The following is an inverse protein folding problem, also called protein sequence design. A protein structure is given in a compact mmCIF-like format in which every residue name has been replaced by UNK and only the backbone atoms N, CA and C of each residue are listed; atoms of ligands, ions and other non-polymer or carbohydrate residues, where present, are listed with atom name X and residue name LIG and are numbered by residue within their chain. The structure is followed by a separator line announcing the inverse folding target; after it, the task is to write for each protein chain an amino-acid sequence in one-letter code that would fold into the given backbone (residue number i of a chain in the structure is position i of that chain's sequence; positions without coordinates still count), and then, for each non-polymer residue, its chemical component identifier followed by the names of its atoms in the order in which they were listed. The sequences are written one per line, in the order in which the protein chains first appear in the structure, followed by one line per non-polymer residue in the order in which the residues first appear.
data_IF_815095509715
#
_entry.id   IF_815095509715
#
_cell.length_a   1.000
_cell.length_b   1.000
_cell.length_c   1.000
_cell.angle_alpha   90.00
_cell.angle_beta   90.00
_cell.angle_gamma   90.00
#
_symmetry.space_group_name_H-M   'P 1'
#
loop_
_entity.id
_entity.type
_entity.pdbx_description
1 polymer ?
#
# COMPACT_ATOMS: atom_id res chain seq x y z
N UNK A 1 -61.77 28.73 -36.08
CA UNK A 1 -61.21 28.43 -35.37
C UNK A 1 -60.85 27.27 -34.99
N UNK A 2 -59.35 27.86 -34.20
CA UNK A 2 -57.99 27.35 -34.24
C UNK A 2 -57.53 26.70 -32.83
N UNK A 3 -57.86 25.57 -32.50
CA UNK A 3 -57.71 24.67 -31.67
C UNK A 3 -55.92 24.52 -31.38
N UNK A 4 -55.34 25.22 -30.93
CA UNK A 4 -53.60 25.13 -30.33
C UNK A 4 -53.94 23.81 -29.50
N UNK A 5 -53.52 22.41 -29.57
CA UNK A 5 -52.66 21.35 -28.43
C UNK A 5 -51.39 22.01 -27.88
N UNK A 6 -51.48 22.86 -26.50
CA UNK A 6 -50.25 22.79 -25.93
C UNK A 6 -50.21 20.92 -25.37
N UNK A 7 -49.25 20.91 -26.09
CA UNK A 7 -48.20 19.79 -25.82
C UNK A 7 -47.14 19.94 -24.86
N UNK A 8 -47.24 19.46 -23.62
CA UNK A 8 -46.82 19.33 -22.03
C UNK A 8 -45.67 18.72 -21.99
N UNK A 9 -44.46 18.71 -22.45
CA UNK A 9 -42.94 18.68 -22.41
C UNK A 9 -42.80 18.34 -20.76
N UNK A 10 -43.23 17.42 -20.62
CA UNK A 10 -42.12 16.87 -19.02
C UNK A 10 -40.56 16.69 -18.88
N UNK A 11 -40.61 17.60 -18.89
CA UNK A 11 -38.47 17.60 -18.80
C UNK A 11 -38.27 16.74 -17.12
N UNK A 12 -38.37 15.23 -17.69
CA UNK A 12 -37.49 14.56 -16.47
C UNK A 12 -35.75 14.96 -16.26
N UNK A 13 -35.92 14.96 -15.44
CA UNK A 13 -34.49 15.65 -14.87
C UNK A 13 -33.34 14.49 -15.24
N UNK A 14 -31.97 14.53 -15.54
CA UNK A 14 -31.05 13.36 -15.94
C UNK A 14 -30.63 13.51 -14.64
N UNK A 15 -30.94 11.94 -14.76
CA UNK A 15 -30.36 11.21 -13.06
C UNK A 15 -28.50 11.37 -13.86
N UNK A 16 -27.91 12.26 -13.32
CA UNK A 16 -26.32 12.45 -13.27
C UNK A 16 -25.82 11.26 -12.44
N UNK A 17 -25.94 9.80 -12.58
CA UNK A 17 -24.94 9.01 -11.95
C UNK A 17 -23.28 9.39 -11.87
N UNK A 18 -22.87 9.98 -11.07
CA UNK A 18 -21.41 10.23 -10.78
C UNK A 18 -20.93 9.50 -10.21
N UNK A 19 -20.24 8.50 -11.39
CA UNK A 19 -19.74 7.27 -10.95
C UNK A 19 -17.95 7.64 -9.85
N UNK A 20 -18.13 8.21 -8.89
CA UNK A 20 -17.57 8.57 -8.15
C UNK A 20 -16.06 7.22 -8.28
N UNK A 21 -15.09 7.30 -8.92
CA UNK A 21 -14.39 6.85 -8.67
C UNK A 21 -13.75 6.70 -7.22
N UNK A 22 -13.71 5.67 -6.91
CA UNK A 22 -13.58 5.86 -5.38
C UNK A 22 -12.07 5.15 -5.68
N UNK A 23 -11.11 6.50 -5.18
CA UNK A 23 -9.65 6.04 -4.77
C UNK A 23 -9.22 4.80 -4.12
N UNK A 24 -8.74 4.06 -4.85
CA UNK A 24 -8.42 2.57 -3.98
C UNK A 24 -7.48 3.23 -2.93
N UNK A 25 -7.89 3.29 -1.85
CA UNK A 25 -7.49 4.49 -0.66
C UNK A 25 -5.77 3.69 -0.49
N UNK A 26 -5.34 5.14 -0.99
CA UNK A 26 -3.76 5.10 0.01
C UNK A 26 -3.49 4.85 1.07
N UNK A 27 -3.01 3.79 1.62
CA UNK A 27 -3.05 3.33 2.81
C UNK A 27 -2.06 4.38 3.61
N UNK A 28 -2.85 4.20 4.78
CA UNK A 28 -2.34 5.58 6.08
C UNK A 28 -1.70 4.85 7.30
N UNK A 29 -1.63 3.32 7.17
CA UNK A 29 -0.15 2.29 7.58
C UNK A 29 -0.44 0.84 6.90
N UNK A 30 0.50 0.62 7.74
CA UNK A 30 0.86 -0.70 7.65
C UNK A 30 -0.14 -1.58 8.43
N UNK A 31 -0.02 -3.04 7.44
CA UNK A 31 -0.55 -4.14 8.49
C UNK A 31 0.08 -5.34 8.01
N UNK A 32 -0.11 -6.29 9.09
CA UNK A 32 0.30 -7.49 8.86
C UNK A 32 -0.80 -8.68 9.88
N UNK A 33 -1.24 -9.58 9.22
CA UNK A 33 -2.15 -10.45 9.52
C UNK A 33 -1.64 -11.42 10.47
N UNK A 34 -2.03 -11.81 11.36
CA UNK A 34 -1.76 -13.33 11.99
C UNK A 34 -1.91 -14.51 11.37
N UNK A 35 -0.71 -15.27 11.30
CA UNK A 35 -0.45 -16.58 11.49
C UNK A 35 0.80 -16.96 10.03
N UNK A 36 1.25 -15.39 9.77
CA UNK A 36 2.09 -15.84 8.89
C UNK A 36 3.71 -16.53 9.52
N UNK A 37 4.08 -17.06 8.86
CA UNK A 37 5.22 -18.20 9.25
C UNK A 37 6.29 -17.52 9.07
N UNK A 38 7.12 -17.30 10.05
CA UNK A 38 8.66 -16.63 9.91
C UNK A 38 9.52 -17.00 8.56
N UNK A 39 9.22 -18.09 7.68
CA UNK A 39 9.55 -18.41 6.51
C UNK A 39 9.35 -17.75 5.48
N UNK A 40 7.72 -17.46 5.41
CA UNK A 40 7.00 -16.75 4.56
C UNK A 40 7.37 -15.40 4.73
N UNK A 41 7.78 -14.96 6.08
CA UNK A 41 8.04 -13.40 6.17
C UNK A 41 9.10 -13.14 5.91
N UNK A 42 9.84 -13.78 5.89
CA UNK A 42 11.74 -13.59 5.49
C UNK A 42 11.50 -14.06 3.85
N UNK A 43 10.90 -14.59 3.50
CA UNK A 43 10.66 -14.46 1.70
C UNK A 43 10.23 -13.35 1.36
N UNK A 44 9.19 -13.06 1.75
CA UNK A 44 8.25 -11.66 1.38
C UNK A 44 9.42 -10.80 1.50
N UNK A 45 9.97 -10.02 2.65
CA UNK A 45 10.96 -8.87 2.75
C UNK A 45 12.31 -9.35 1.93
N UNK A 46 12.21 -10.18 1.55
CA UNK A 46 13.71 -10.36 0.59
C UNK A 46 13.28 -9.75 -1.07
N UNK A 47 12.37 -10.35 -1.28
CA UNK A 47 11.54 -9.70 -2.55
C UNK A 47 11.03 -8.42 -2.68
N UNK A 48 10.28 -8.18 -1.79
CA UNK A 48 10.70 -6.73 -1.62
C UNK A 48 11.62 -5.89 -1.66
N UNK A 49 12.93 -6.03 -0.55
CA UNK A 49 13.78 -5.48 -1.02
C UNK A 49 14.58 -5.39 -2.49
N UNK A 50 14.54 -6.73 -2.56
CA UNK A 50 15.46 -6.77 -4.33
C UNK A 50 13.98 -6.05 -5.17
N UNK A 51 12.95 -5.95 -5.06
CA UNK A 51 11.90 -5.32 -6.27
C UNK A 51 12.52 -3.40 -6.21
N UNK A 52 12.51 -3.18 -4.94
CA UNK A 52 12.67 -1.47 -4.62
C UNK A 52 14.14 -1.10 -4.91
N UNK A 53 15.31 -2.09 -5.15
CA UNK A 53 16.62 -2.04 -5.01
C UNK A 53 16.69 -0.62 -5.88
N UNK A 54 16.40 -1.31 -7.53
CA UNK A 54 16.03 -0.39 -8.22
C UNK A 54 15.77 1.04 -8.59
N UNK A 55 14.20 1.15 -8.17
CA UNK A 55 13.74 2.36 -7.76
C UNK A 55 14.59 3.00 -6.96
N UNK A 56 14.69 2.76 -5.80
CA UNK A 56 15.35 3.11 -4.20
C UNK A 56 16.36 2.40 -3.82
N UNK A 57 17.68 2.94 -4.50
CA UNK A 57 18.95 2.83 -4.20
C UNK A 57 19.37 2.50 -2.84
N UNK A 58 20.00 1.81 -2.18
CA UNK A 58 20.40 1.76 -0.41
C UNK A 58 21.16 3.40 -0.63
N UNK A 59 22.33 3.20 -1.27
CA UNK A 59 23.12 4.35 -1.05
C UNK A 59 22.72 5.54 -0.59
N UNK A 60 21.47 5.76 -1.16
CA UNK A 60 20.34 6.86 -1.86
C UNK A 60 19.51 6.87 -0.78
N UNK A 61 19.05 6.48 -0.87
CA UNK A 61 17.77 5.95 -0.35
C UNK A 61 17.10 5.67 1.61
N UNK A 62 16.86 7.18 2.07
CA UNK A 62 16.31 6.43 3.52
C UNK A 62 15.32 5.88 3.43
N UNK A 63 14.98 4.86 4.03
CA UNK A 63 13.56 4.40 3.91
C UNK A 63 12.70 4.78 5.41
N UNK A 64 11.73 5.03 5.47
CA UNK A 64 10.86 5.23 6.48
C UNK A 64 9.86 4.19 7.11
N UNK A 65 9.92 3.27 7.44
CA UNK A 65 8.74 2.78 8.62
C UNK A 65 7.95 3.20 9.56
N UNK A 66 6.76 2.72 9.40
CA UNK A 66 5.89 2.81 10.50
C UNK A 66 5.98 1.89 11.51
N UNK A 67 6.43 1.93 12.67
CA UNK A 67 6.25 0.85 13.72
C UNK A 67 4.68 0.78 14.07
N UNK A 68 4.38 -0.50 13.70
CA UNK A 68 3.18 -1.24 13.90
C UNK A 68 2.62 -0.90 15.50
N UNK A 69 1.25 -1.04 15.33
CA UNK A 69 0.90 -0.90 17.38
C UNK A 69 0.47 -2.17 17.55
N UNK A 70 0.73 -3.04 16.96
CA UNK A 70 -0.18 -4.48 16.69
C UNK A 70 1.52 -5.20 16.60
N UNK A 71 1.74 -5.83 17.58
CA UNK A 71 3.16 -7.03 17.88
C UNK A 71 2.80 -7.82 16.48
N UNK A 72 4.10 -7.66 15.56
CA UNK A 72 4.16 -8.48 14.40
C UNK A 72 5.55 -9.14 13.90
N UNK A 73 5.79 -10.47 13.72
CA UNK A 73 6.53 -10.76 13.07
C UNK A 73 7.31 -10.33 12.26
N UNK A 74 7.15 -9.73 11.15
CA UNK A 74 7.46 -8.98 9.82
C UNK A 74 8.06 -7.68 10.04
N UNK A 75 7.86 -6.95 10.60
CA UNK A 75 7.79 -5.76 10.72
C UNK A 75 9.48 -5.31 11.17
N UNK A 76 9.71 -5.54 12.47
CA UNK A 76 10.65 -5.95 12.98
C UNK A 76 12.04 -6.96 12.34
N UNK A 77 11.64 -7.89 11.57
CA UNK A 77 12.46 -8.38 10.54
C UNK A 77 12.52 -7.59 9.32
N UNK A 78 11.73 -7.19 8.32
CA UNK A 78 11.91 -6.09 7.04
C UNK A 78 13.07 -5.10 8.03
N UNK A 79 12.98 -3.94 8.93
CA UNK A 79 13.66 -3.36 9.41
C UNK A 79 15.25 -3.82 9.16
N UNK A 80 15.64 -4.78 10.06
CA UNK A 80 16.71 -5.52 9.69
C UNK A 80 17.04 -5.80 8.80
N UNK A 81 16.55 -6.44 7.58
CA UNK A 81 17.03 -6.94 6.24
C UNK A 81 17.25 -5.74 5.55
N UNK A 82 16.24 -4.78 5.96
CA UNK A 82 16.43 -3.46 4.97
C UNK A 82 17.85 -2.71 5.63
N UNK A 83 18.32 -2.57 6.77
CA UNK A 83 19.48 -2.22 7.44
C UNK A 83 20.74 -3.06 6.15
N UNK A 84 20.63 -4.51 6.87
CA UNK A 84 21.64 -5.45 6.40
C UNK A 84 21.81 -5.02 4.54
N UNK A 85 21.02 -4.70 4.36
CA UNK A 85 20.80 -4.36 2.33
C UNK A 85 21.67 -2.74 2.49
N UNK A 86 21.82 -2.59 3.44
CA UNK A 86 22.55 -0.96 2.86
C UNK A 86 21.87 0.42 3.43
N UNK A 87 20.51 0.11 3.70
CA UNK A 87 19.30 1.33 3.64
C UNK A 87 19.95 1.69 4.72
N UNK A 88 19.51 3.32 4.85
CA UNK A 88 19.32 3.67 6.09
C UNK A 88 17.79 3.88 6.28
N UNK A 89 17.70 3.35 8.06
CA UNK A 89 15.98 3.24 8.43
C UNK A 89 15.51 3.80 8.95
N UNK A 90 14.43 4.90 9.19
CA UNK A 90 13.68 5.59 10.00
C UNK A 90 12.64 4.37 10.66
N UNK A 91 12.72 4.27 11.69
CA UNK A 91 11.99 3.30 12.20
C UNK A 91 11.05 3.91 13.35
N UNK A 92 9.55 4.54 13.43
CA UNK A 92 9.10 5.20 14.31
C UNK A 92 7.79 5.04 14.01
N UNK A 93 6.96 5.43 15.49
CA UNK A 93 5.85 6.11 15.71
C UNK A 93 4.64 7.03 14.67
N UNK A 94 5.89 7.95 13.79
CA UNK A 94 5.42 9.50 13.86
C UNK A 94 5.82 9.33 12.29
N UNK A 95 5.64 8.74 11.32
CA UNK A 95 6.39 8.81 10.27
C UNK A 95 6.12 10.38 9.34
N UNK A 96 4.71 10.41 9.71
CA UNK A 96 4.75 11.75 9.01
C UNK A 96 5.19 12.88 9.56
N UNK A 97 6.35 13.11 10.42
CA UNK A 97 6.91 14.31 11.21
C UNK A 97 8.24 13.96 9.99
N UNK A 98 8.55 12.95 9.41
CA UNK A 98 9.78 12.13 8.64
C UNK A 98 9.79 12.35 7.18
N UNK A 99 8.72 12.94 6.64
CA UNK A 99 7.96 12.57 5.49
C UNK A 99 9.48 12.82 4.33
N UNK A 100 9.72 14.23 5.02
CA UNK A 100 10.83 14.87 3.90
C UNK A 100 12.64 14.45 4.43
N UNK A 101 12.49 13.13 4.87
CA UNK A 101 13.83 12.71 5.47
C UNK A 101 13.42 11.16 4.27
N UNK A 102 13.03 11.05 4.15
CA UNK A 102 13.07 9.30 3.05
C UNK A 102 12.04 9.26 2.92
N UNK A 103 11.89 7.87 1.66
CA UNK A 103 10.55 7.17 1.24
C UNK A 103 10.05 6.34 2.08
N UNK A 104 8.65 6.87 2.79
CA UNK A 104 8.02 5.74 3.44
C UNK A 104 7.23 4.61 2.22
N UNK A 105 7.82 3.46 3.42
CA UNK A 105 7.60 1.73 2.33
C UNK A 105 6.21 1.33 3.76
N UNK A 106 5.07 1.29 2.80
CA UNK A 106 3.81 0.73 3.24
C UNK A 106 3.76 -0.78 3.06
N UNK A 107 2.93 -1.66 3.74
CA UNK A 107 3.32 -2.55 3.46
C UNK A 107 1.86 -3.17 3.96
N UNK A 108 0.94 -4.44 3.28
CA UNK A 108 0.16 -5.44 3.78
C UNK A 108 0.24 -6.78 3.22
N UNK A 109 0.13 -7.26 4.76
CA UNK A 109 0.33 -8.55 4.41
C UNK A 109 -1.09 -9.66 4.94
N UNK A 110 -1.69 -9.80 4.04
CA UNK A 110 -3.38 -10.27 4.52
C UNK A 110 -3.57 -11.88 3.91
N UNK A 111 -3.33 -12.85 5.29
CA UNK A 111 -3.52 -14.52 5.30
C UNK A 111 -4.82 -14.61 4.33
N UNK A 112 -4.92 -15.51 3.79
CA UNK A 112 -6.49 -15.95 3.10
C UNK A 112 -6.67 -16.82 3.51
N UNK A 113 -8.05 -17.95 3.62
CA UNK A 113 -8.30 -19.01 4.61
C UNK A 113 -7.88 -19.94 3.57
N UNK A 114 -7.10 -19.90 2.83
CA UNK A 114 -6.53 -21.41 1.64
C UNK A 114 -5.05 -21.36 2.01
N UNK A 115 -4.90 -20.66 3.09
CA UNK A 115 -3.41 -20.37 3.41
C UNK A 115 -2.02 -19.70 2.12
N UNK A 116 -2.80 -19.12 1.75
CA UNK A 116 -1.81 -17.98 1.03
C UNK A 116 -1.93 -16.65 1.57
N UNK A 117 -1.38 -15.70 0.90
CA UNK A 117 -0.79 -14.41 1.50
C UNK A 117 -1.10 -13.25 0.87
N UNK A 118 -1.86 -12.49 0.73
CA UNK A 118 -2.20 -11.52 -0.44
C UNK A 118 -1.01 -10.14 0.52
N UNK A 119 0.18 -10.21 -0.52
CA UNK A 119 0.98 -9.11 -0.33
C UNK A 119 1.15 -7.75 -0.82
N UNK A 120 0.94 -6.34 -0.53
CA UNK A 120 1.34 -5.43 -1.05
C UNK A 120 2.24 -4.92 -0.53
N UNK A 121 3.07 -3.55 -1.49
CA UNK A 121 4.05 -3.03 -0.98
C UNK A 121 3.71 -1.79 -2.01
N UNK A 122 3.76 -0.68 -0.86
CA UNK A 122 3.49 0.92 -1.58
C UNK A 122 4.26 1.74 -1.20
N UNK A 123 5.33 2.66 -2.06
CA UNK A 123 5.65 3.48 -1.83
C UNK A 123 5.68 4.45 -2.95
N UNK A 124 6.12 5.95 -2.89
CA UNK A 124 6.29 6.78 -3.78
C UNK A 124 7.42 6.81 -4.57
N UNK A 125 7.82 6.92 -6.31
CA UNK A 125 8.91 6.60 -6.69
C UNK A 125 8.81 8.11 -7.90
N UNK A 126 9.32 8.68 -8.15
CA UNK A 126 9.15 9.84 -8.87
C UNK A 126 8.48 10.55 -8.76
N UNK A 127 7.74 10.89 -7.37
CA UNK A 127 6.50 11.32 -7.55
C UNK A 127 5.27 11.05 -7.54
N UNK A 128 5.39 10.25 -8.08
CA UNK A 128 4.24 9.00 -8.25
C UNK A 128 3.81 7.67 -7.30
N UNK A 129 2.78 7.28 -7.31
CA UNK A 129 2.49 5.93 -6.22
C UNK A 129 3.09 4.95 -7.23
N UNK A 130 4.01 4.16 -6.29
CA UNK A 130 3.92 2.66 -7.08
C UNK A 130 3.99 1.44 -5.71
N UNK A 131 3.26 0.29 -6.90
CA UNK A 131 2.37 -0.50 -6.24
C UNK A 131 2.92 -1.94 -6.41
N UNK A 132 3.39 -2.55 -5.44
CA UNK A 132 4.28 -4.17 -5.62
C UNK A 132 3.34 -5.50 -5.14
N UNK A 133 2.55 -6.20 -6.11
CA UNK A 133 1.06 -7.28 -5.46
C UNK A 133 1.34 -8.53 -6.13
N UNK A 134 1.41 -9.04 -5.04
CA UNK A 134 2.39 -10.21 -5.01
C UNK A 134 1.17 -11.62 -4.08
N UNK A 135 0.84 -13.06 -4.61
CA UNK A 135 0.31 -13.91 -3.83
C UNK A 135 1.71 -14.89 -3.23
N UNK A 136 0.83 -14.96 -2.37
CA UNK A 136 2.65 -16.30 -1.52
C UNK A 136 1.92 -17.45 -0.56
N UNK A 137 2.54 -18.58 -1.07
CA UNK A 137 2.25 -19.70 -0.20
C UNK A 137 2.75 -19.56 1.47
N UNK A 138 1.62 -19.49 2.12
CA UNK A 138 1.94 -19.19 3.53
C UNK A 138 2.68 -20.54 4.56
N UNK A 139 4.30 -20.96 3.90
CA UNK A 139 4.44 -22.41 4.40
C UNK A 139 5.27 -22.18 5.17
#
# INVERSE_FOLDING_TARGET
MRGNKMLKYLLLPPLVLAAGCASVGVYSSSYVGQGITKNTAKFIANDYIRNIKRPLPPAKTTVIIQKNNVEDNFTPLFVDLLKRAGYRVIYTDQPQKQQNMGVSLLYRLTPQNDGRIMSVLQYNWSGDPSYYIRIYENK
#
